data_IF_463051169681
#
_entry.id   IF_463051169681
#
_cell.length_a   1.000
_cell.length_b   1.000
_cell.length_c   1.000
_cell.angle_alpha   90.00
_cell.angle_beta   90.00
_cell.angle_gamma   90.00
#
_symmetry.space_group_name_H-M   'P 1'
#
loop_
_entity.id
_entity.type
_entity.pdbx_description
1 polymer ?
#
# COMPACT_ATOMS: atom_id res chain seq x y z
N UNK A 1 47.65 37.81 22.25
CA UNK A 1 47.12 37.91 20.72
C UNK A 1 47.38 36.31 19.87
N UNK A 2 46.16 36.37 19.68
CA UNK A 2 46.94 35.22 18.28
C UNK A 2 47.15 33.52 18.66
N UNK A 3 46.91 32.38 18.44
CA UNK A 3 45.40 31.76 17.70
C UNK A 3 45.38 30.28 18.44
N UNK A 4 44.08 30.23 18.77
CA UNK A 4 43.28 29.78 17.66
C UNK A 4 43.88 28.63 16.62
N UNK A 5 43.70 26.85 17.44
CA UNK A 5 43.48 26.23 16.36
C UNK A 5 42.52 25.09 17.30
N UNK A 6 41.56 24.60 16.57
CA UNK A 6 40.60 24.28 16.77
C UNK A 6 40.79 22.66 15.54
N UNK A 7 40.99 21.36 16.44
CA UNK A 7 41.76 20.45 15.82
C UNK A 7 39.62 19.83 15.33
N UNK A 8 38.97 20.32 14.22
CA UNK A 8 38.16 19.29 14.50
C UNK A 8 38.62 18.30 13.87
N UNK A 9 38.59 16.92 14.68
CA UNK A 9 38.61 15.65 14.08
C UNK A 9 37.06 15.43 13.86
N UNK A 10 37.15 15.07 12.36
CA UNK A 10 35.99 14.81 11.51
C UNK A 10 36.28 12.89 11.37
N UNK A 11 35.21 13.01 12.69
CA UNK A 11 35.29 10.95 12.45
C UNK A 11 34.34 10.91 11.30
N UNK A 12 35.15 10.35 10.25
CA UNK A 12 34.78 9.31 9.69
C UNK A 12 34.26 7.86 9.85
N UNK A 13 33.20 8.05 10.53
CA UNK A 13 32.30 6.71 10.87
C UNK A 13 32.29 5.67 9.53
N UNK A 14 33.39 4.48 9.04
CA UNK A 14 32.22 3.64 7.93
C UNK A 14 31.01 3.52 7.95
N UNK A 15 30.62 3.61 7.17
CA UNK A 15 29.46 3.04 7.27
C UNK A 15 29.12 1.75 6.33
N UNK A 16 29.40 0.94 7.82
CA UNK A 16 29.82 -0.52 7.25
C UNK A 16 28.15 -0.94 6.36
N UNK A 17 28.29 -1.68 5.36
CA UNK A 17 27.34 -1.75 4.49
C UNK A 17 27.07 -3.67 5.35
N UNK A 18 25.94 -3.86 6.23
CA UNK A 18 25.72 -5.00 6.77
C UNK A 18 25.53 -5.90 5.85
N UNK A 19 26.45 -6.83 5.47
CA UNK A 19 25.49 -7.27 4.57
C UNK A 19 24.75 -8.40 5.73
N UNK A 20 23.43 -8.10 5.31
CA UNK A 20 22.15 -8.84 5.60
C UNK A 20 22.25 -10.25 5.94
N UNK A 21 22.41 -10.40 6.46
CA UNK A 21 22.17 -12.55 6.50
C UNK A 21 21.00 -12.90 6.21
N UNK A 22 20.84 -14.24 5.16
CA UNK A 22 19.52 -15.13 4.84
C UNK A 22 18.69 -14.54 6.01
N UNK A 23 18.60 -15.15 7.16
CA UNK A 23 18.32 -15.12 8.43
C UNK A 23 17.40 -14.08 8.80
N UNK A 24 18.32 -12.75 8.57
CA UNK A 24 17.73 -11.32 8.90
C UNK A 24 16.87 -10.81 8.49
N UNK A 25 17.04 -11.05 7.02
CA UNK A 25 15.77 -10.55 5.79
C UNK A 25 14.41 -11.30 5.58
N UNK A 26 14.34 -12.93 6.21
CA UNK A 26 13.34 -13.55 6.70
C UNK A 26 12.94 -12.83 7.76
N UNK A 27 13.98 -12.51 8.80
CA UNK A 27 13.21 -12.07 10.19
C UNK A 27 11.92 -11.02 9.85
N UNK A 28 12.91 -9.84 8.96
CA UNK A 28 12.60 -8.77 8.88
C UNK A 28 11.08 -8.96 7.80
N UNK A 29 11.29 -9.61 6.80
CA UNK A 29 9.80 -9.47 6.17
C UNK A 29 8.57 -10.34 6.69
N UNK A 30 8.87 -11.11 7.78
CA UNK A 30 7.83 -11.20 8.81
C UNK A 30 7.20 -10.37 9.64
N UNK A 31 8.34 -9.51 10.01
CA UNK A 31 7.95 -8.30 11.08
C UNK A 31 6.98 -6.95 9.89
N UNK A 32 7.60 -7.02 9.20
CA UNK A 32 7.00 -6.22 8.27
C UNK A 32 5.44 -6.63 7.58
N UNK A 33 5.19 -8.32 7.25
CA UNK A 33 3.78 -9.14 7.09
C UNK A 33 3.11 -8.71 7.89
N UNK A 34 3.62 -9.01 9.67
CA UNK A 34 2.71 -8.81 10.46
C UNK A 34 2.30 -7.36 10.92
N UNK A 35 3.02 -6.26 10.52
CA UNK A 35 2.79 -5.29 11.25
C UNK A 35 1.46 -4.46 10.49
N UNK A 36 1.95 -4.96 9.20
CA UNK A 36 0.96 -4.47 7.88
C UNK A 36 -0.90 -5.01 7.84
N UNK A 37 -0.46 -6.21 8.50
CA UNK A 37 -1.76 -7.56 8.82
C UNK A 37 -3.01 -6.90 9.69
N UNK A 38 -2.32 -5.77 10.81
CA UNK A 38 -3.34 -5.36 12.06
C UNK A 38 -4.71 -4.57 11.28
N UNK A 39 -4.52 -3.68 10.56
CA UNK A 39 -5.33 -2.42 10.35
C UNK A 39 -6.16 -2.12 8.79
N UNK A 40 -5.56 -2.63 8.39
CA UNK A 40 -6.42 -2.21 6.38
C UNK A 40 -7.55 -2.81 6.33
N UNK A 41 -8.65 -2.47 6.40
CA UNK A 41 -9.93 -3.19 5.27
C UNK A 41 -9.23 -3.24 3.70
N UNK A 42 -9.01 -2.66 3.37
CA UNK A 42 -9.00 -2.42 2.07
C UNK A 42 -7.28 -3.35 1.76
N UNK A 43 -7.55 -4.79 1.33
CA UNK A 43 -7.05 -6.25 1.11
C UNK A 43 -6.30 -6.45 -0.43
N UNK A 44 -6.82 -5.33 -1.38
CA UNK A 44 -6.53 -5.09 -2.70
C UNK A 44 -5.07 -5.49 -3.08
N UNK A 45 -4.92 -6.25 -4.11
CA UNK A 45 -3.09 -6.27 -4.43
C UNK A 45 -3.13 -5.18 -5.58
N UNK A 46 -2.38 -4.70 -5.46
CA UNK A 46 -2.05 -3.36 -6.84
C UNK A 46 -1.15 -4.36 -7.39
N UNK A 47 -0.36 -5.25 -7.41
CA UNK A 47 0.74 -5.95 -8.04
C UNK A 47 1.06 -6.27 -9.29
N UNK A 48 -0.20 -7.00 -10.02
CA UNK A 48 -0.02 -7.24 -11.06
C UNK A 48 -0.98 -5.79 -11.85
N UNK A 49 -0.19 -4.96 -12.79
CA UNK A 49 -0.14 -3.56 -13.61
C UNK A 49 -2.02 -3.92 -13.95
N UNK A 50 -2.07 -5.59 -14.80
CA UNK A 50 -3.85 -5.26 -15.46
C UNK A 50 -5.04 -5.22 -14.22
N UNK A 51 -4.99 -5.90 -13.10
CA UNK A 51 -5.47 -5.77 -11.94
C UNK A 51 -5.37 -4.70 -11.36
N UNK A 52 -4.54 -3.51 -11.16
CA UNK A 52 -4.39 -2.63 -10.43
C UNK A 52 -5.06 -1.41 -11.27
N UNK A 53 -5.33 -1.52 -12.64
CA UNK A 53 -5.83 -0.68 -13.18
C UNK A 53 -7.34 -0.67 -12.91
N UNK A 54 -8.20 -1.97 -13.08
CA UNK A 54 -9.83 -2.25 -12.68
C UNK A 54 -9.49 -1.36 -11.50
N UNK A 55 -9.12 -2.25 -10.47
CA UNK A 55 -8.79 -1.52 -9.27
C UNK A 55 -9.58 -0.06 -8.96
N UNK A 56 -8.44 0.47 -9.82
CA UNK A 56 -8.14 1.94 -9.36
C UNK A 56 -9.49 2.53 -10.07
N UNK A 57 -9.92 2.05 -11.31
CA UNK A 57 -11.14 2.59 -11.87
C UNK A 57 -12.59 2.26 -11.00
N UNK A 58 -12.76 1.27 -10.11
CA UNK A 58 -13.89 1.26 -9.39
C UNK A 58 -13.86 1.47 -8.19
N UNK A 59 -12.17 2.01 -7.53
CA UNK A 59 -11.79 2.57 -6.18
C UNK A 59 -12.07 4.50 -6.84
N UNK A 60 -12.16 4.97 -7.65
CA UNK A 60 -12.37 6.21 -8.51
C UNK A 60 -14.13 6.40 -8.19
N UNK A 61 -14.66 5.22 -8.55
CA UNK A 61 -15.89 5.35 -8.90
C UNK A 61 -16.31 5.49 -7.15
N UNK A 62 -16.40 4.81 -6.41
CA UNK A 62 -16.43 5.27 -4.87
C UNK A 62 -16.05 6.17 -4.37
N UNK A 63 -15.26 6.58 -4.70
CA UNK A 63 -14.56 7.98 -4.05
C UNK A 63 -15.12 9.13 -4.81
N UNK A 64 -15.92 9.30 -5.89
CA UNK A 64 -16.23 9.95 -6.54
C UNK A 64 -17.38 10.78 -6.26
N UNK A 65 -18.52 10.39 -5.69
CA UNK A 65 -19.70 9.74 -5.41
C UNK A 65 -19.52 10.17 -3.34
N UNK A 66 -20.63 11.09 -3.52
CA UNK A 66 -20.77 11.65 -1.59
C UNK A 66 -22.47 11.08 -1.99
N UNK A 67 -22.64 10.31 -0.22
CA UNK A 67 -23.89 10.02 0.56
C UNK A 67 -24.04 10.02 1.33
N UNK A 68 -25.19 9.82 1.87
CA UNK A 68 -26.09 10.30 3.08
C UNK A 68 -26.54 8.86 3.39
N UNK A 69 -26.45 8.18 4.36
CA UNK A 69 -27.21 6.67 4.94
C UNK A 69 -27.46 6.63 6.07
N UNK A 70 -28.83 6.14 6.40
CA UNK A 70 -29.31 5.70 7.79
C UNK A 70 -29.96 4.23 7.08
N UNK A 71 -29.08 3.43 8.15
CA UNK A 71 -29.50 1.96 8.34
C UNK A 71 -30.02 2.14 10.06
N UNK A 72 -30.92 1.40 10.30
CA UNK A 72 -31.31 1.11 11.69
C UNK A 72 -32.19 -0.18 11.97
N UNK A 73 -30.96 -1.03 11.90
CA UNK A 73 -30.83 -2.17 12.31
C UNK A 73 -31.63 -3.46 11.55
N UNK A 74 -31.03 -2.86 10.36
CA UNK A 74 -30.58 -3.18 8.71
C UNK A 74 -30.51 -4.87 8.65
N UNK A 75 -30.67 -5.78 7.94
CA UNK A 75 -30.19 -7.01 7.58
C UNK A 75 -29.00 -6.48 6.86
N UNK A 76 -27.44 -6.62 7.17
CA UNK A 76 -26.43 -6.62 6.14
C UNK A 76 -26.65 -6.82 4.61
N UNK A 77 -27.00 -7.54 4.62
CA UNK A 77 -26.79 -8.04 2.99
C UNK A 77 -28.19 -6.87 2.35
N UNK A 78 -29.14 -6.73 2.75
CA UNK A 78 -30.24 -5.31 2.15
C UNK A 78 -29.20 -4.18 2.14
N UNK A 79 -28.51 -3.91 3.04
CA UNK A 79 -28.00 -2.76 3.53
C UNK A 79 -26.47 -2.45 2.04
N UNK A 80 -25.63 -3.79 1.60
CA UNK A 80 -25.00 -3.75 1.03
C UNK A 80 -25.99 -3.64 -0.39
N UNK A 81 -26.33 -4.60 -0.61
CA UNK A 81 -27.26 -4.47 -1.90
C UNK A 81 -27.92 -2.26 -2.37
N UNK A 82 -28.39 -2.28 -1.21
CA UNK A 82 -28.64 -0.86 -1.50
C UNK A 82 -27.21 -0.05 -1.63
N UNK A 83 -26.52 -0.26 -0.96
CA UNK A 83 -24.76 0.15 -1.47
C UNK A 83 -24.66 -0.13 -3.08
N UNK A 84 -24.63 -1.14 -3.37
CA UNK A 84 -24.27 -1.33 -4.71
C UNK A 84 -24.76 -0.77 -5.19
N UNK A 85 -26.51 -0.64 -5.41
CA UNK A 85 -27.20 0.13 -6.30
C UNK A 85 -26.56 1.71 -6.07
N UNK A 86 -26.07 2.06 -5.41
CA UNK A 86 -25.82 4.04 -5.17
C UNK A 86 -24.15 3.81 -5.40
N UNK A 87 -23.43 2.99 -5.70
CA UNK A 87 -22.43 2.74 -6.10
C UNK A 87 -22.46 2.52 -7.79
N UNK A 88 -23.40 1.29 -8.29
CA UNK A 88 -22.80 1.03 -9.63
C UNK A 88 -22.06 0.13 -9.79
N UNK A 89 -21.16 0.11 -8.91
CA UNK A 89 -20.35 -1.23 -9.09
C UNK A 89 -20.62 -2.68 -8.77
N UNK A 90 -20.35 -3.37 -9.41
CA UNK A 90 -20.37 -5.03 -9.18
C UNK A 90 -19.92 -5.36 -7.55
N UNK A 91 -20.92 -5.50 -6.75
CA UNK A 91 -20.59 -6.09 -5.61
C UNK A 91 -20.56 -7.63 -5.52
N UNK A 92 -19.54 -8.59 -4.66
CA UNK A 92 -19.77 -9.57 -4.78
C UNK A 92 -19.54 -10.09 -2.70
N UNK A 93 -20.40 -10.39 -2.31
CA UNK A 93 -20.63 -11.47 -1.18
C UNK A 93 -19.78 -12.56 -0.77
N UNK A 94 -19.05 -13.02 -0.05
CA UNK A 94 -18.21 -14.38 0.22
C UNK A 94 -19.20 -15.62 0.76
N UNK A 95 -19.09 -16.73 0.23
CA UNK A 95 -20.09 -17.46 0.48
C UNK A 95 -19.92 -17.17 2.69
N UNK A 96 -18.65 -17.24 3.02
CA UNK A 96 -18.46 -17.25 4.46
C UNK A 96 -19.18 -15.87 4.88
N UNK A 97 -18.90 -14.84 4.59
CA UNK A 97 -19.46 -13.52 5.24
C UNK A 97 -20.87 -13.40 5.48
N UNK A 98 -21.23 -14.79 4.05
CA UNK A 98 -22.97 -14.53 4.11
C UNK A 98 -23.55 -15.69 5.31
N UNK A 99 -22.56 -16.56 5.54
CA UNK A 99 -22.85 -18.03 7.29
C UNK A 99 -22.89 -16.71 8.19
N UNK A 100 -21.45 -16.02 8.16
CA UNK A 100 -21.46 -15.23 9.27
C UNK A 100 -22.40 -14.19 9.55
N UNK A 101 -23.25 -13.76 8.67
CA UNK A 101 -24.49 -12.77 9.09
C UNK A 101 -25.43 -13.60 9.63
N UNK A 102 -25.58 -15.03 8.83
CA UNK A 102 -26.95 -16.23 9.22
C UNK A 102 -26.99 -16.31 11.07
N UNK A 103 -25.36 -16.64 11.05
CA UNK A 103 -24.56 -17.14 12.71
C UNK A 103 -25.10 -16.71 13.41
N UNK A 104 -24.32 -15.22 13.17
CA UNK A 104 -24.78 -13.78 14.25
C UNK A 104 -25.88 -13.17 14.50
N UNK A 105 -26.58 -13.32 13.13
CA UNK A 105 -27.99 -12.04 13.45
C UNK A 105 -27.24 -11.04 13.71
N UNK A 106 -26.23 -10.36 12.55
CA UNK A 106 -25.37 -8.82 12.88
C UNK A 106 -26.47 -8.31 12.01
N UNK A 107 -26.47 -7.42 12.63
CA UNK A 107 -27.79 -5.68 12.24
C UNK A 107 -26.96 -4.20 11.89
N UNK A 108 -27.36 -3.97 10.78
CA UNK A 108 -26.38 -2.93 10.65
C UNK A 108 -26.49 -1.81 10.97
N UNK A 109 -26.11 -0.82 11.47
CA UNK A 109 -26.47 0.13 12.18
C UNK A 109 -25.59 1.48 11.26
N UNK A 110 -25.89 2.22 11.01
CA UNK A 110 -25.05 3.95 10.36
C UNK A 110 -25.85 4.17 10.14
N UNK A 111 -25.30 5.73 10.59
CA UNK A 111 -25.85 6.74 10.46
C UNK A 111 -24.61 7.80 9.69
N UNK A 112 -24.79 8.56 8.57
CA UNK A 112 -23.74 9.37 8.05
C UNK A 112 -23.96 10.34 7.10
N UNK A 113 -23.65 11.44 6.82
CA UNK A 113 -23.89 12.26 6.15
C UNK A 113 -23.19 12.94 5.32
N UNK A 114 -23.11 13.11 3.41
CA UNK A 114 -22.26 13.63 2.81
C UNK A 114 -20.81 13.19 2.94
N UNK A 115 -20.89 12.02 3.19
CA UNK A 115 -19.28 11.11 3.39
C UNK A 115 -19.59 10.91 1.71
N UNK A 116 -18.07 10.71 1.32
CA UNK A 116 -17.93 9.66 0.63
C UNK A 116 -18.08 8.09 0.26
N UNK A 117 -18.36 7.33 -0.64
CA UNK A 117 -18.86 6.22 -0.49
C UNK A 117 -18.16 5.21 -0.16
N UNK A 118 -16.61 5.16 -0.50
CA UNK A 118 -15.19 4.04 -0.14
C UNK A 118 -15.78 4.51 1.76
N UNK A 119 -15.79 5.55 2.59
CA UNK A 119 -16.01 5.98 3.46
C UNK A 119 -16.55 5.14 4.46
N UNK A 120 -18.26 5.43 3.35
CA UNK A 120 -18.98 4.66 4.21
C UNK A 120 -19.01 3.67 4.54
N UNK A 121 -18.56 2.89 2.90
CA UNK A 121 -18.35 1.03 3.11
C UNK A 121 -17.32 0.84 3.79
N UNK A 122 -16.41 1.57 4.23
CA UNK A 122 -15.25 1.54 5.35
C UNK A 122 -15.88 1.22 6.99
N UNK A 123 -16.29 2.11 7.02
CA UNK A 123 -17.47 2.82 8.47
C UNK A 123 -18.57 1.03 8.70
N UNK A 124 -19.10 0.70 7.86
CA UNK A 124 -20.61 -0.06 7.93
C UNK A 124 -19.42 -1.32 7.97
N UNK A 125 -18.77 -1.79 7.21
CA UNK A 125 -17.78 -3.02 7.97
C UNK A 125 -17.34 -3.11 8.81
N UNK A 126 -16.74 -1.85 9.30
CA UNK A 126 -16.26 -2.03 10.60
C UNK A 126 -17.16 -2.10 11.58
N UNK A 127 -18.36 -1.52 11.64
CA UNK A 127 -19.81 -1.74 12.25
C UNK A 127 -20.04 -2.75 12.64
N UNK A 128 -20.15 -4.21 11.62
CA UNK A 128 -20.49 -5.54 11.08
C UNK A 128 -19.64 -6.01 12.25
N UNK A 129 -18.58 -6.51 11.73
CA UNK A 129 -17.63 -7.35 12.45
C UNK A 129 -16.25 -6.69 12.00
N UNK A 130 -15.24 -7.15 12.85
CA UNK A 130 -13.66 -6.85 13.17
C UNK A 130 -12.79 -7.67 11.38
N UNK A 131 -13.32 -9.03 11.39
CA UNK A 131 -12.68 -9.65 10.18
C UNK A 131 -13.35 -9.47 9.31
N UNK A 132 -14.27 -8.77 8.95
CA UNK A 132 -14.41 -8.81 7.83
C UNK A 132 -13.89 -7.37 6.81
N UNK A 133 -13.32 -7.84 5.53
CA UNK A 133 -12.29 -6.58 4.95
C UNK A 133 -13.26 -7.06 3.79
N UNK A 134 -12.34 -5.74 2.71
CA UNK A 134 -12.89 -5.69 1.33
C UNK A 134 -11.46 -5.89 0.36
N UNK A 135 -12.04 -6.05 -0.84
CA UNK A 135 -10.98 -5.97 -1.99
C UNK A 135 -11.21 -5.94 -3.44
N UNK A 136 -10.83 -5.18 -4.46
CA UNK A 136 -11.02 -5.35 -5.63
C UNK A 136 -9.96 -6.54 -6.81
N UNK A 137 -10.89 -7.10 -7.60
CA UNK A 137 -10.34 -8.03 -8.00
C UNK A 137 -11.52 -8.03 -9.10
N UNK A 138 -10.64 -8.38 -10.48
CA UNK A 138 -11.50 -8.35 -12.01
C UNK A 138 -12.53 -6.88 -11.91
N UNK A 139 -12.45 -5.92 -11.65
CA UNK A 139 -13.24 -4.74 -11.47
C UNK A 139 -14.33 -4.71 -10.98
N UNK A 140 -14.18 -5.75 -9.95
CA UNK A 140 -15.33 -6.37 -8.82
C UNK A 140 -14.87 -5.72 -7.73
N UNK A 141 -16.27 -5.05 -7.04
CA UNK A 141 -15.60 -5.32 -4.95
C UNK A 141 -16.19 -6.27 -4.61
N UNK A 142 -15.35 -7.20 -3.97
CA UNK A 142 -15.64 -8.55 -2.91
C UNK A 142 -15.41 -8.14 -1.84
N UNK A 143 -16.94 -8.24 -1.07
CA UNK A 143 -16.64 -8.71 0.48
C UNK A 143 -16.12 -9.89 1.11
N UNK A 144 -15.14 -9.94 1.90
CA UNK A 144 -14.29 -11.67 2.42
C UNK A 144 -14.48 -10.99 3.93
N UNK A 145 -14.33 -12.33 4.45
CA UNK A 145 -13.18 -12.25 5.67
C UNK A 145 -11.58 -11.99 5.22
N UNK A 146 -11.02 -11.67 6.12
CA UNK A 146 -9.45 -11.41 6.08
C UNK A 146 -8.63 -12.81 6.31
N UNK A 147 -9.16 -13.91 6.65
CA UNK A 147 -8.77 -15.33 6.93
C UNK A 147 -8.68 -15.36 5.25
N UNK A 148 -9.99 -15.63 4.85
CA UNK A 148 -10.39 -15.65 3.34
C UNK A 148 -9.48 -15.41 2.05
N UNK A 149 -9.21 -14.19 2.18
CA UNK A 149 -8.43 -13.15 1.58
C UNK A 149 -6.98 -13.44 1.18
N UNK A 150 -6.49 -14.22 -0.11
CA UNK A 150 -5.09 -14.63 -0.30
C UNK A 150 -4.20 -13.31 -0.90
N UNK A 151 -3.76 -12.99 -0.22
CA UNK A 151 -2.68 -11.60 -1.33
C UNK A 151 -1.59 -12.57 -1.52
N UNK A 152 -1.28 -12.40 -2.65
CA UNK A 152 0.00 -12.43 -3.55
C UNK A 152 1.23 -10.95 -3.20
N UNK A 153 1.89 -11.59 -2.27
CA UNK A 153 3.17 -10.34 -2.02
C UNK A 153 4.67 -10.97 -2.89
N UNK A 154 4.45 -9.61 -3.50
CA UNK A 154 5.78 -9.68 -4.14
C UNK A 154 6.85 -8.69 -3.77
N UNK A 155 8.06 -8.91 -3.21
CA UNK A 155 9.45 -8.51 -2.98
C UNK A 155 10.11 -8.02 -3.85
N UNK A 156 10.23 -6.57 -3.97
CA UNK A 156 10.91 -5.69 -5.00
C UNK A 156 12.08 -5.21 -4.29
N UNK A 157 13.45 -6.39 -4.47
CA UNK A 157 14.34 -5.76 -3.86
C UNK A 157 15.09 -4.81 -4.67
N UNK A 158 15.60 -3.41 -4.35
CA UNK A 158 16.08 -2.72 -5.29
C UNK A 158 17.69 -2.41 -4.71
N UNK A 159 18.72 -2.48 -5.12
CA UNK A 159 19.80 -2.32 -5.17
C UNK A 159 20.12 -0.53 -4.74
N UNK A 160 20.81 -0.48 -3.27
CA UNK A 160 20.99 0.41 -3.25
C UNK A 160 22.56 1.30 -3.53
N UNK A 161 23.22 0.48 -4.37
CA UNK A 161 24.22 0.73 -4.61
C UNK A 161 24.81 1.40 -5.51
N UNK A 162 24.23 2.19 -6.34
CA UNK A 162 24.48 3.20 -6.89
C UNK A 162 24.37 4.67 -6.04
N UNK A 163 23.30 5.01 -4.87
CA UNK A 163 23.50 5.87 -4.14
C UNK A 163 24.68 6.18 -3.26
N UNK A 164 25.51 4.48 -2.88
CA UNK A 164 26.24 4.47 -2.17
C UNK A 164 27.49 4.38 -2.73
N UNK A 165 28.36 4.63 -4.26
CA UNK A 165 29.23 4.85 -5.07
C UNK A 165 28.90 6.03 -5.66
N UNK A 166 30.53 6.90 -4.62
CA UNK A 166 30.51 7.93 -5.69
C UNK A 166 31.00 7.89 -7.05
N UNK A 167 30.68 8.49 -7.63
CA UNK A 167 30.88 8.81 -9.24
C UNK A 167 32.73 8.43 -9.35
N UNK A 168 33.63 7.71 -10.07
CA UNK A 168 34.92 7.88 -10.13
C UNK A 168 35.06 9.13 -11.05
N UNK A 169 36.25 9.67 -10.21
CA UNK A 169 36.49 11.05 -10.89
C UNK A 169 37.44 10.53 -11.78
N UNK A 170 37.02 10.88 -13.36
CA UNK A 170 37.79 10.42 -14.56
C UNK A 170 38.61 11.61 -14.51
N UNK A 171 40.01 11.23 -14.94
CA UNK A 171 40.95 12.01 -15.10
C UNK A 171 40.72 12.64 -16.53
N UNK A 172 41.12 14.20 -16.54
CA UNK A 172 40.55 14.97 -18.06
C UNK A 172 41.71 14.46 -18.92
N UNK A 173 41.64 13.77 -20.40
CA UNK A 173 42.67 14.27 -20.90
C UNK A 173 43.51 14.80 -20.94
N UNK A 174 44.77 14.90 -21.23
CA UNK A 174 45.91 15.97 -21.21
C UNK A 174 45.86 16.80 -22.47
N UNK A 175 45.05 17.43 -22.62
CA UNK A 175 45.20 18.38 -23.81
C UNK A 175 46.79 19.35 -24.05
N UNK A 176 47.50 18.92 -25.12
CA UNK A 176 48.47 20.05 -25.27
C UNK A 176 48.11 20.96 -26.70
N UNK A 177 48.63 22.32 -26.78
CA UNK A 177 48.23 22.67 -27.93
C UNK A 177 49.83 22.39 -28.87
N UNK A 178 49.91 21.65 -30.06
CA UNK A 178 50.47 21.15 -30.67
C UNK A 178 50.41 21.96 -32.04
N UNK A 179 51.58 22.58 -32.87
CA UNK A 179 51.38 23.29 -33.78
C UNK A 179 50.52 23.09 -34.88
N UNK A 180 50.19 21.91 -34.94
CA UNK A 180 48.96 21.87 -36.18
C UNK A 180 47.24 21.37 -35.20
N UNK A 181 47.13 21.87 -34.16
CA UNK A 181 45.74 22.19 -33.15
C UNK A 181 46.40 20.86 -31.88
N UNK A 182 44.91 20.99 -31.32
CA UNK A 182 44.83 20.42 -29.78
C UNK A 182 44.74 18.76 -29.92
N UNK A 183 46.19 18.26 -29.57
CA UNK A 183 46.65 16.79 -29.44
C UNK A 183 46.28 16.43 -28.23
N UNK A 184 45.36 15.17 -28.03
CA UNK A 184 45.78 14.17 -26.92
C UNK A 184 46.10 13.23 -26.62
N UNK A 185 47.45 13.52 -25.24
CA UNK A 185 48.22 11.75 -25.15
C UNK A 185 47.43 11.55 -23.99
#
# INVERSE_FOLDING_TARGET
>A
MLRCLLLLAVCALPVVAQEIDEDQLEELIEQALLSSKKKQLDLTDYGDPEHKERALEVRAQLQSRRVSLEFDKEDPLDALDHLRELSGVNLVISAKVRKLFEEEDLKATLKVQKIRLVNALELFLKGLHEDLAYGYRNGVLMVVLREEWKSVHYLQVYPVGDLLHKPKDFPAPKLTLGENGVETR
#
